data_IF_943606641423
#
_entry.id   IF_943606641423
#
_cell.length_a   1.000
_cell.length_b   1.000
_cell.length_c   1.000
_cell.angle_alpha   90.00
_cell.angle_beta   90.00
_cell.angle_gamma   90.00
#
_symmetry.space_group_name_H-M   'P 1'
#
loop_
_entity.id
_entity.type
_entity.pdbx_description
1 polymer ?
#
# COMPACT_ATOMS: atom_id res chain seq x y z
N UNK A 1 -11.55 15.83 15.17
CA UNK A 1 -10.70 15.41 15.42
C UNK A 1 -10.17 14.21 16.17
N UNK A 2 -10.10 12.85 16.04
CA UNK A 2 -9.60 11.73 16.94
C UNK A 2 -7.88 12.31 17.64
N UNK A 3 -7.79 11.44 18.75
CA UNK A 3 -6.13 11.69 19.32
C UNK A 3 -5.38 11.94 17.96
N UNK A 4 -5.15 10.82 17.28
CA UNK A 4 -4.25 10.46 15.80
C UNK A 4 -4.48 11.51 14.88
N UNK A 5 -5.41 12.59 14.69
CA UNK A 5 -5.59 13.43 13.69
C UNK A 5 -6.91 13.16 12.90
N UNK A 6 -6.98 12.10 12.57
CA UNK A 6 -7.93 11.35 11.74
C UNK A 6 -9.62 12.37 11.98
N UNK A 7 -9.88 12.25 10.41
CA UNK A 7 -10.73 13.21 9.75
C UNK A 7 -12.33 11.79 10.26
N UNK A 8 -13.55 12.66 11.38
CA UNK A 8 -14.46 12.26 11.65
C UNK A 8 -15.26 11.81 10.66
N UNK A 9 -16.34 10.83 10.91
CA UNK A 9 -17.14 11.02 9.48
C UNK A 9 -18.24 12.27 9.31
N UNK A 10 -18.08 12.95 9.98
CA UNK A 10 -18.91 14.27 9.59
C UNK A 10 -17.75 15.01 8.97
N UNK A 11 -17.02 15.73 9.73
CA UNK A 11 -16.01 16.21 8.86
C UNK A 11 -15.68 15.59 7.72
N UNK A 12 -15.54 14.19 7.56
CA UNK A 12 -15.30 13.78 5.72
C UNK A 12 -16.48 14.40 4.78
N UNK A 13 -17.65 13.69 5.20
CA UNK A 13 -18.53 13.87 4.43
C UNK A 13 -19.10 15.52 4.55
N UNK A 14 -18.58 16.63 5.11
CA UNK A 14 -19.30 18.10 5.17
C UNK A 14 -20.45 18.11 5.12
N UNK A 15 -20.84 19.56 5.48
CA UNK A 15 -22.00 19.45 6.12
C UNK A 15 -23.57 19.01 5.43
N UNK A 16 -24.82 18.59 5.94
CA UNK A 16 -25.54 18.14 5.38
C UNK A 16 -26.84 18.54 5.77
N UNK A 17 -28.09 18.44 5.68
CA UNK A 17 -29.43 18.98 6.21
C UNK A 17 -30.06 18.02 7.15
N UNK A 18 -30.67 18.24 7.84
CA UNK A 18 -30.86 17.50 9.05
C UNK A 18 -31.39 16.05 9.15
N UNK A 19 -32.11 15.97 8.04
CA UNK A 19 -32.66 14.69 7.67
C UNK A 19 -31.95 13.78 6.75
N UNK A 20 -30.70 14.42 5.75
CA UNK A 20 -29.46 13.80 5.09
C UNK A 20 -28.87 13.25 5.70
N UNK A 21 -28.34 14.27 6.95
CA UNK A 21 -27.56 13.72 7.90
C UNK A 21 -27.93 12.61 8.51
N UNK A 22 -29.17 12.61 9.40
CA UNK A 22 -29.76 10.90 10.06
C UNK A 22 -29.07 10.06 9.10
N UNK A 23 -29.61 10.13 8.22
CA UNK A 23 -29.54 9.06 6.59
C UNK A 23 -28.05 8.58 6.57
N UNK A 24 -27.02 9.57 6.22
CA UNK A 24 -25.87 8.81 6.37
C UNK A 24 -25.08 8.43 7.53
N UNK A 25 -25.10 9.05 8.99
CA UNK A 25 -25.28 8.56 10.05
C UNK A 25 -25.54 7.39 10.38
N UNK A 26 -26.37 6.60 10.44
CA UNK A 26 -27.07 5.44 9.75
C UNK A 26 -26.42 4.48 9.19
N UNK A 27 -27.05 5.14 7.91
CA UNK A 27 -25.81 4.00 6.41
C UNK A 27 -24.19 3.83 6.93
N UNK A 28 -23.82 4.72 7.74
CA UNK A 28 -22.11 4.69 8.05
C UNK A 28 -22.13 3.43 9.16
N UNK A 29 -23.14 3.84 9.98
CA UNK A 29 -23.18 3.02 11.62
C UNK A 29 -23.38 1.59 10.89
N UNK A 30 -24.32 1.09 10.12
CA UNK A 30 -24.60 0.07 9.13
C UNK A 30 -23.29 -0.82 8.66
N UNK A 31 -22.58 0.24 7.89
CA UNK A 31 -21.10 -0.57 7.34
C UNK A 31 -20.45 -0.65 8.48
N UNK A 32 -20.64 -0.13 9.22
CA UNK A 32 -19.08 -0.68 10.35
C UNK A 32 -19.61 -0.96 10.72
N UNK A 33 -20.69 -1.97 11.58
CA UNK A 33 -20.85 -3.37 12.11
C UNK A 33 -21.06 -4.22 11.28
N UNK A 34 -21.60 -4.00 10.08
CA UNK A 34 -21.05 -5.35 8.87
C UNK A 34 -19.73 -5.63 8.76
N UNK A 35 -18.92 -4.37 8.82
CA UNK A 35 -17.44 -4.66 8.04
C UNK A 35 -16.85 -5.18 9.08
N UNK A 36 -17.12 -5.10 10.78
CA UNK A 36 -16.33 -5.20 12.10
C UNK A 36 -16.68 -6.78 11.93
N UNK A 37 -17.98 -7.70 11.77
CA UNK A 37 -18.46 -9.13 12.03
C UNK A 37 -17.90 -9.84 10.99
N UNK A 38 -17.79 -8.94 9.57
CA UNK A 38 -17.04 -9.92 8.47
C UNK A 38 -15.46 -10.14 8.72
N UNK A 39 -15.07 -8.96 9.26
CA UNK A 39 -13.43 -8.89 9.75
C UNK A 39 -13.18 -9.79 10.64
N UNK A 40 -13.79 -9.93 11.99
CA UNK A 40 -13.70 -10.58 13.18
C UNK A 40 -13.35 -12.16 12.95
N UNK A 41 -14.48 -12.81 12.06
CA UNK A 41 -14.51 -13.89 11.64
C UNK A 41 -13.43 -14.78 11.14
N UNK A 42 -12.96 -13.57 9.69
CA UNK A 42 -12.54 -13.96 8.82
C UNK A 42 -10.82 -13.89 9.04
N UNK A 43 -10.49 -13.00 10.17
CA UNK A 43 -8.85 -12.88 10.58
C UNK A 43 -8.58 -14.32 11.94
N UNK A 44 -9.94 -14.82 12.58
CA UNK A 44 -9.33 -15.77 13.56
C UNK A 44 -9.69 -17.23 13.01
N UNK A 45 -10.65 -17.44 12.04
CA UNK A 45 -10.85 -18.81 11.44
C UNK A 45 -9.39 -19.78 10.89
N UNK A 46 -8.53 -18.44 10.38
CA UNK A 46 -7.59 -19.63 9.70
C UNK A 46 -6.59 -20.20 10.85
N UNK A 47 -6.33 -19.57 11.87
CA UNK A 47 -5.63 -20.25 12.54
C UNK A 47 -6.64 -21.12 13.63
N UNK A 48 -7.43 -21.32 13.51
CA UNK A 48 -8.18 -22.75 14.49
C UNK A 48 -8.85 -23.44 13.67
N UNK A 49 -9.06 -23.15 12.35
CA UNK A 49 -9.63 -24.47 11.15
C UNK A 49 -8.63 -25.58 11.46
N UNK A 50 -8.95 -27.13 11.57
CA UNK A 50 -8.11 -28.02 10.98
C UNK A 50 -7.58 -27.87 9.50
N UNK A 51 -6.48 -28.98 9.08
CA UNK A 51 -5.64 -28.92 8.16
C UNK A 51 -6.41 -29.71 7.28
N UNK A 52 -7.05 -30.46 7.71
CA UNK A 52 -7.71 -31.88 6.86
C UNK A 52 -9.23 -31.97 7.64
N UNK A 53 -10.02 -32.75 6.37
CA UNK A 53 -11.35 -32.57 6.68
C UNK A 53 -12.14 -32.04 6.24
N UNK A 54 -13.50 -31.89 6.64
CA UNK A 54 -14.96 -31.14 6.49
C UNK A 54 -14.61 -29.72 6.69
N UNK A 55 -13.79 -29.14 7.29
CA UNK A 55 -13.94 -28.02 7.70
C UNK A 55 -12.61 -27.41 7.35
N UNK A 56 -12.24 -27.87 6.99
CA UNK A 56 -10.72 -27.44 6.18
C UNK A 56 -10.60 -26.40 5.17
N UNK A 57 -11.50 -26.38 4.53
CA UNK A 57 -12.04 -25.66 3.25
C UNK A 57 -12.86 -24.50 3.19
N UNK A 58 -13.49 -24.43 4.77
CA UNK A 58 -14.05 -22.95 5.22
C UNK A 58 -13.34 -21.45 5.10
N UNK A 59 -12.01 -21.35 5.31
CA UNK A 59 -11.23 -20.30 5.20
C UNK A 59 -10.51 -20.27 3.72
N UNK A 60 -11.01 -20.92 2.59
CA UNK A 60 -10.79 -21.12 1.35
C UNK A 60 -11.33 -19.72 0.34
N UNK A 61 -12.02 -18.97 0.58
CA UNK A 61 -12.69 -18.03 0.00
C UNK A 61 -11.92 -16.82 0.39
N UNK A 62 -10.86 -16.55 1.34
CA UNK A 62 -10.56 -15.56 1.23
C UNK A 62 -9.25 -15.23 0.70
N UNK A 63 -9.30 -13.83 -0.13
CA UNK A 63 -9.18 -13.32 -1.21
C UNK A 63 -7.46 -13.07 -0.39
N UNK A 64 -6.32 -13.14 -1.14
CA UNK A 64 -4.88 -12.88 -0.74
C UNK A 64 -4.20 -12.90 -1.90
N UNK A 65 -3.36 -11.55 -1.77
CA UNK A 65 -2.39 -10.90 -3.12
C UNK A 65 -1.51 -12.16 -2.99
N UNK A 66 -0.98 -12.24 -4.31
CA UNK A 66 0.02 -13.57 -4.19
C UNK A 66 1.17 -13.47 -5.46
N UNK A 67 2.39 -13.83 -5.89
CA UNK A 67 2.64 -13.68 -6.97
C UNK A 67 4.33 -14.32 -6.37
N UNK A 68 4.12 -15.88 -7.43
CA UNK A 68 4.87 -17.12 -7.79
C UNK A 68 6.40 -16.13 -8.11
N UNK A 69 7.17 -15.78 -7.57
CA UNK A 69 8.70 -15.99 -7.50
C UNK A 69 9.48 -16.28 -8.04
N UNK A 70 9.39 -17.57 -7.65
CA UNK A 70 10.30 -18.95 -7.97
C UNK A 70 9.16 -19.99 -7.95
N UNK A 71 9.59 -21.21 -8.68
CA UNK A 71 8.83 -22.55 -8.63
C UNK A 71 9.56 -22.96 -8.33
N UNK A 72 10.74 -23.40 -8.28
CA UNK A 72 11.54 -24.47 -7.56
C UNK A 72 12.75 -24.17 -7.43
N UNK A 73 13.53 -23.16 -6.26
CA UNK A 73 12.56 -23.65 -4.89
C UNK A 73 11.37 -22.80 -5.08
N UNK A 74 10.41 -23.34 -4.33
CA UNK A 74 9.00 -22.35 -4.13
C UNK A 74 9.31 -20.88 -3.35
N UNK A 75 9.36 -20.02 -3.97
CA UNK A 75 9.34 -18.71 -3.45
C UNK A 75 8.44 -17.94 -3.87
N UNK A 76 7.50 -17.50 -2.82
CA UNK A 76 5.86 -16.40 -3.35
C UNK A 76 6.49 -15.16 -2.26
N UNK A 77 5.83 -14.49 -2.95
CA UNK A 77 5.82 -12.74 -2.74
C UNK A 77 4.30 -12.41 -2.09
N UNK A 78 4.07 -11.88 -1.01
CA UNK A 78 2.96 -11.77 -0.11
C UNK A 78 2.76 -10.74 0.71
N UNK A 79 2.24 -9.51 -0.24
CA UNK A 79 1.48 -8.56 0.25
C UNK A 79 0.81 -8.65 1.95
N UNK A 80 1.41 -8.20 2.93
CA UNK A 80 0.31 -8.32 4.47
C UNK A 80 0.58 -7.14 4.95
N UNK A 81 -0.90 -7.11 5.74
CA UNK A 81 -1.23 -5.61 6.63
C UNK A 81 -2.53 -6.06 7.12
N UNK A 82 -2.84 -5.02 7.79
CA UNK A 82 -4.07 -4.72 8.70
C UNK A 82 -3.90 -5.10 10.12
N UNK A 83 -5.01 -5.70 10.99
CA UNK A 83 -4.58 -6.00 12.16
C UNK A 83 -4.23 -7.31 12.77
N UNK A 84 -4.15 -8.16 12.08
CA UNK A 84 -3.61 -8.97 12.16
C UNK A 84 -3.05 -9.62 11.11
N UNK A 85 -1.82 -9.22 10.35
CA UNK A 85 -1.20 -9.20 8.97
C UNK A 85 -1.33 -10.68 8.21
N UNK A 86 -0.63 -11.79 8.88
CA UNK A 86 -0.31 -13.57 8.50
C UNK A 86 -1.91 -13.89 8.39
N UNK A 87 -3.03 -13.61 8.30
CA UNK A 87 -4.36 -14.40 8.28
C UNK A 87 -4.99 -15.15 7.35
N UNK A 88 -4.48 -14.30 6.09
CA UNK A 88 -4.81 -15.42 5.06
C UNK A 88 -3.54 -16.54 4.53
N UNK A 89 -2.10 -16.39 4.92
CA UNK A 89 -1.22 -16.62 4.72
C UNK A 89 -1.46 -18.23 5.70
N UNK A 90 -2.07 -18.13 6.91
CA UNK A 90 -1.93 -19.09 7.60
C UNK A 90 -3.19 -20.12 6.87
N UNK A 91 -4.27 -19.51 6.32
CA UNK A 91 -5.23 -20.49 5.14
C UNK A 91 -4.38 -21.05 4.26
N UNK A 92 -3.39 -20.72 3.64
CA UNK A 92 -2.32 -21.10 2.11
C UNK A 92 -1.78 -22.06 2.99
N UNK A 93 -0.69 -22.01 4.20
CA UNK A 93 0.31 -22.36 4.45
C UNK A 93 0.25 -24.00 5.28
N UNK A 94 -1.56 -23.90 5.76
CA UNK A 94 -1.72 -25.03 6.25
C UNK A 94 -2.14 -26.40 5.20
N UNK A 95 -1.86 -25.73 4.30
CA UNK A 95 -2.76 -26.49 2.86
C UNK A 95 -1.39 -27.10 2.40
N UNK A 96 0.02 -25.92 2.31
CA UNK A 96 0.72 -26.21 1.70
C UNK A 96 1.94 -27.09 1.93
N UNK A 97 1.65 -27.13 3.20
CA UNK A 97 2.50 -27.71 4.80
C UNK A 97 3.61 -28.81 4.14
N UNK A 98 2.97 -29.61 3.38
CA UNK A 98 4.05 -31.17 2.81
C UNK A 98 4.78 -30.36 1.36
N UNK A 99 4.87 -29.42 0.80
CA UNK A 99 5.89 -28.39 0.23
C UNK A 99 6.57 -27.35 0.76
N UNK A 100 7.76 -27.51 0.98
CA UNK A 100 8.73 -26.11 1.42
C UNK A 100 8.07 -25.49 0.85
N UNK A 101 8.91 -23.91 1.25
CA UNK A 101 8.09 -22.51 0.48
C UNK A 101 8.44 -21.75 1.47
N UNK A 102 8.95 -20.37 0.77
CA UNK A 102 9.74 -19.46 1.38
C UNK A 102 8.64 -18.22 0.67
N UNK A 103 8.20 -17.54 2.07
CA UNK A 103 7.69 -16.33 1.75
C UNK A 103 7.85 -15.07 2.22
N UNK A 104 8.30 -14.47 0.88
CA UNK A 104 8.30 -12.78 1.01
C UNK A 104 7.30 -12.33 1.22
N UNK A 105 7.38 -11.76 2.38
CA UNK A 105 6.40 -10.89 3.34
C UNK A 105 6.41 -9.26 3.46
N UNK A 106 5.47 -8.84 1.98
CA UNK A 106 5.89 -7.29 1.84
C UNK A 106 4.78 -6.87 2.27
N UNK A 107 4.72 -5.82 3.78
CA UNK A 107 3.93 -5.04 4.55
C UNK A 107 3.73 -3.97 3.61
N UNK A 108 2.03 -4.01 3.15
CA UNK A 108 1.41 -2.85 2.52
C UNK A 108 0.62 -1.70 3.42
N UNK A 109 1.13 -1.92 4.80
CA UNK A 109 0.53 -1.23 6.07
C UNK A 109 2.03 -1.18 7.30
N UNK A 110 1.80 -0.05 7.38
CA UNK A 110 3.04 -0.23 8.49
C UNK A 110 3.09 -1.23 9.56
N UNK A 111 4.34 -1.94 10.25
CA UNK A 111 4.20 -2.83 11.70
C UNK A 111 4.29 -2.22 12.77
N UNK A 112 4.73 -1.24 12.70
CA UNK A 112 4.95 -0.13 13.66
C UNK A 112 3.98 0.22 14.71
N UNK A 113 3.47 -0.75 15.34
CA UNK A 113 2.25 -0.84 16.36
C UNK A 113 2.35 -2.11 17.26
N UNK A 114 2.08 -1.72 18.62
CA UNK A 114 2.62 -2.48 19.49
C UNK A 114 1.46 -3.71 19.00
N UNK A 115 0.31 -3.42 19.13
CA UNK A 115 -0.68 -4.53 19.00
C UNK A 115 -0.62 -5.76 17.83
N UNK A 116 -0.11 -4.87 16.80
CA UNK A 116 -0.02 -5.60 15.54
C UNK A 116 1.69 -6.47 15.90
N UNK A 117 2.60 -6.22 15.97
CA UNK A 117 3.95 -6.69 16.47
C UNK A 117 3.58 -7.98 17.94
N UNK A 118 2.89 -7.69 18.81
CA UNK A 118 2.27 -8.57 19.68
C UNK A 118 1.59 -9.70 18.76
N UNK A 119 0.57 -9.05 17.94
CA UNK A 119 -0.10 -10.31 17.52
C UNK A 119 0.74 -11.12 16.40
N UNK A 120 1.95 -10.84 15.37
CA UNK A 120 2.60 -11.25 14.82
C UNK A 120 3.86 -12.05 15.42
N UNK A 121 3.90 -12.38 16.70
CA UNK A 121 4.70 -13.18 17.62
C UNK A 121 3.84 -14.04 18.22
N UNK A 122 2.92 -14.24 17.97
CA UNK A 122 1.50 -14.73 18.48
C UNK A 122 1.96 -15.96 16.79
N UNK A 123 1.22 -15.33 15.76
CA UNK A 123 1.19 -15.90 14.60
C UNK A 123 2.57 -16.36 14.12
N UNK A 124 3.89 -16.30 14.73
CA UNK A 124 4.92 -16.81 14.24
C UNK A 124 4.85 -18.22 15.10
N UNK A 125 4.88 -17.72 16.37
CA UNK A 125 4.61 -19.69 17.37
C UNK A 125 3.27 -20.42 16.50
N UNK A 126 2.62 -19.91 15.83
CA UNK A 126 1.65 -20.88 15.22
C UNK A 126 2.23 -21.43 13.99
N UNK A 127 3.13 -20.42 13.17
CA UNK A 127 3.71 -21.02 12.34
C UNK A 127 4.65 -22.11 12.55
N UNK A 128 5.32 -21.97 13.36
CA UNK A 128 6.67 -23.19 13.62
C UNK A 128 5.88 -23.90 14.32
N UNK A 129 4.80 -23.81 14.92
CA UNK A 129 4.13 -25.44 15.00
C UNK A 129 3.40 -25.93 13.72
N UNK A 130 2.80 -25.43 12.96
CA UNK A 130 1.24 -26.05 12.18
C UNK A 130 2.45 -26.06 10.62
N UNK A 131 3.28 -25.37 10.79
CA UNK A 131 4.33 -25.49 9.30
C UNK A 131 5.27 -24.97 9.39
N UNK A 132 6.38 -25.88 10.16
CA UNK A 132 7.32 -26.20 10.53
C UNK A 132 8.28 -25.57 9.28
N UNK A 133 7.99 -26.13 7.99
CA UNK A 133 8.91 -26.80 6.91
C UNK A 133 9.17 -25.01 6.30
N UNK A 134 8.38 -24.15 6.64
CA UNK A 134 7.85 -22.65 5.60
C UNK A 134 8.50 -21.86 6.14
N UNK A 135 9.38 -20.87 5.43
CA UNK A 135 10.24 -19.50 5.88
C UNK A 135 9.36 -18.70 5.80
N UNK A 136 9.28 -17.77 6.46
CA UNK A 136 8.25 -16.59 6.84
C UNK A 136 9.86 -15.56 6.56
N UNK A 137 10.02 -14.53 5.62
CA UNK A 137 10.84 -13.52 5.46
C UNK A 137 10.01 -11.89 5.45
N UNK A 138 10.00 -10.95 6.61
CA UNK A 138 9.22 -9.90 6.22
C UNK A 138 10.69 -9.02 5.79
N UNK A 139 9.78 -8.33 4.10
CA UNK A 139 10.62 -7.04 3.51
C UNK A 139 10.17 -5.77 4.09
N UNK A 140 10.34 -5.44 5.48
CA UNK A 140 10.45 -4.30 5.83
C UNK A 140 10.67 -3.21 5.90
N UNK A 141 9.90 -2.24 5.68
CA UNK A 141 9.40 -0.80 4.87
C UNK A 141 10.59 0.21 5.69
N UNK A 142 10.98 0.18 6.63
CA UNK A 142 11.96 0.78 8.24
C UNK A 142 12.98 -0.01 8.74
N UNK A 143 13.97 0.38 8.79
CA UNK A 143 14.82 -0.02 9.57
C UNK A 143 13.95 -0.41 11.13
N UNK A 144 12.77 0.29 11.44
CA UNK A 144 12.32 0.13 12.62
C UNK A 144 11.49 -1.07 12.76
N UNK A 145 10.68 -1.04 11.70
CA UNK A 145 9.67 -2.49 10.99
C UNK A 145 10.72 -3.57 11.68
N UNK A 146 12.01 -3.65 10.77
CA UNK A 146 13.31 -5.07 10.73
C UNK A 146 13.24 -5.11 12.27
N UNK A 147 13.43 -4.20 13.60
CA UNK A 147 14.06 -4.10 14.12
C UNK A 147 13.00 -5.07 15.20
N UNK A 148 12.00 -4.41 15.13
CA UNK A 148 10.17 -4.89 15.80
C UNK A 148 10.01 -6.48 15.67
N UNK A 149 10.32 -6.49 14.42
CA UNK A 149 9.73 -8.17 14.00
C UNK A 149 11.04 -8.89 14.25
N UNK A 150 12.37 -8.94 14.09
CA UNK A 150 13.56 -9.67 14.76
C UNK A 150 13.27 -9.74 16.05
N UNK A 151 12.84 -8.63 17.09
CA UNK A 151 12.98 -8.24 18.21
C UNK A 151 11.97 -9.82 18.99
N UNK A 152 10.86 -10.16 17.83
CA UNK A 152 9.95 -10.98 18.36
C UNK A 152 10.10 -12.41 17.56
N UNK A 153 11.16 -12.50 17.25
CA UNK A 153 11.91 -13.81 17.05
C UNK A 153 11.55 -14.18 15.22
N UNK A 154 11.11 -13.53 14.14
CA UNK A 154 10.86 -13.24 12.63
C UNK A 154 11.94 -12.93 12.43
N UNK A 155 12.08 -13.34 10.92
CA UNK A 155 12.95 -13.24 10.36
C UNK A 155 13.03 -12.07 9.41
N UNK A 156 13.87 -11.12 9.68
CA UNK A 156 13.58 -9.34 8.75
C UNK A 156 14.36 -9.42 8.12
N UNK A 157 14.51 -8.50 6.64
CA UNK A 157 15.38 -7.78 6.24
C UNK A 157 14.32 -6.37 6.13
N UNK A 158 15.18 -5.21 6.07
CA UNK A 158 14.93 -3.68 5.57
C UNK A 158 14.95 -4.07 3.39
N UNK A 159 13.87 -3.69 3.14
CA UNK A 159 13.28 -3.62 1.89
C UNK A 159 12.49 -3.23 1.39
N UNK A 160 12.33 -1.78 1.42
CA UNK A 160 11.24 -0.81 1.03
C UNK A 160 10.30 -1.40 -0.02
N UNK A 161 8.96 -1.71 0.06
CA UNK A 161 8.61 -1.85 -0.84
C UNK A 161 8.30 -1.32 -2.08
N UNK A 162 8.82 0.05 -2.13
CA UNK A 162 8.52 1.46 -3.45
C UNK A 162 9.80 1.00 -4.54
N UNK A 163 10.98 -0.03 -4.31
CA UNK A 163 11.57 -0.40 -4.97
C UNK A 163 10.52 -1.47 -6.01
N UNK A 164 9.57 -1.36 -6.07
CA UNK A 164 8.37 -2.68 -6.70
C UNK A 164 8.07 -1.59 -7.69
N UNK A 165 7.97 0.18 -7.91
CA UNK A 165 7.54 0.95 -8.83
C UNK A 165 8.12 1.16 -10.19
N UNK A 166 6.89 0.94 -10.89
CA UNK A 166 7.82 0.77 -12.02
C UNK A 166 7.95 2.24 -12.97
N UNK A 167 9.65 2.28 -13.14
CA UNK A 167 9.72 3.18 -13.72
C UNK A 167 9.41 3.60 -15.19
N UNK A 168 9.25 2.74 -16.38
CA UNK A 168 8.74 2.64 -17.47
C UNK A 168 7.61 3.82 -17.53
N UNK A 169 6.75 3.42 -16.25
CA UNK A 169 5.52 3.81 -16.21
C UNK A 169 5.24 5.10 -15.55
N UNK A 170 6.13 5.65 -14.21
CA UNK A 170 6.25 6.88 -13.70
C UNK A 170 7.06 7.32 -14.37
N UNK A 171 7.13 8.36 -15.00
CA UNK A 171 7.95 9.76 -15.78
C UNK A 171 7.60 10.79 -16.09
N UNK A 172 8.38 12.00 -15.86
CA UNK A 172 8.12 13.11 -16.78
C UNK A 172 7.74 12.60 -18.11
N UNK A 173 6.72 13.32 -18.59
CA UNK A 173 6.57 14.05 -19.80
C UNK A 173 6.12 14.97 -20.65
N UNK A 174 7.31 15.51 -21.18
CA UNK A 174 7.61 16.57 -21.26
C UNK A 174 6.42 17.71 -22.25
N UNK A 175 5.24 16.93 -22.50
CA UNK A 175 4.19 17.31 -23.49
C UNK A 175 3.47 17.65 -22.44
N UNK A 176 3.32 17.44 -21.38
CA UNK A 176 1.94 17.79 -20.45
C UNK A 176 2.58 19.01 -19.68
N UNK A 177 1.82 20.20 -20.39
CA UNK A 177 2.19 21.35 -19.23
C UNK A 177 1.07 21.44 -17.85
N UNK A 178 1.88 22.03 -16.56
CA UNK A 178 1.75 22.06 -15.36
C UNK A 178 0.30 23.05 -15.25
N UNK A 179 -0.79 22.48 -14.91
CA UNK A 179 -1.96 23.49 -15.04
C UNK A 179 -2.22 22.70 -12.76
N UNK A 180 -2.03 22.73 -12.55
CA UNK A 180 -1.99 22.47 -10.74
C UNK A 180 -0.86 22.61 -9.95
N UNK A 181 -1.16 23.37 -8.91
CA UNK A 181 -0.16 23.54 -7.68
C UNK A 181 0.41 22.58 -6.98
N UNK A 182 -0.67 21.40 -6.93
CA UNK A 182 -0.42 20.02 -6.68
C UNK A 182 -1.46 19.60 -6.89
N UNK A 183 -0.74 17.62 -6.64
CA UNK A 183 -1.99 16.66 -6.89
C UNK A 183 -1.77 15.80 -5.26
N UNK A 184 -2.91 15.58 -5.05
CA UNK A 184 -3.26 13.98 -4.36
C UNK A 184 -3.00 12.84 -4.92
N UNK A 185 -2.85 11.65 -4.22
CA UNK A 185 -3.27 10.71 -4.59
C UNK A 185 -3.80 9.87 -3.87
N UNK A 186 -5.12 10.13 -3.18
CA UNK A 186 -5.33 9.30 -1.76
C UNK A 186 -6.85 9.17 -1.98
N UNK A 187 -7.40 8.06 -1.32
CA UNK A 187 -8.68 7.33 -1.53
C UNK A 187 -9.09 8.24 -0.52
N UNK A 188 -10.53 7.68 -0.70
CA UNK A 188 -11.53 8.19 -0.13
C UNK A 188 -11.47 7.39 1.62
N UNK A 189 -10.77 7.73 2.44
CA UNK A 189 -10.60 7.30 4.01
C UNK A 189 -10.31 8.57 5.10
N UNK A 190 -10.42 8.33 6.16
CA UNK A 190 -10.28 9.07 7.53
C UNK A 190 -8.75 9.31 7.70
N UNK A 191 -7.73 8.29 7.45
CA UNK A 191 -6.62 8.42 7.61
C UNK A 191 -5.71 9.30 6.65
N UNK A 192 -6.51 9.72 5.20
CA UNK A 192 -5.74 10.48 4.57
C UNK A 192 -5.95 11.94 4.86
N UNK A 193 -6.73 12.46 5.61
CA UNK A 193 -6.57 13.77 5.81
C UNK A 193 -6.36 14.91 4.79
N UNK A 194 -7.58 14.63 4.48
CA UNK A 194 -7.79 15.60 2.71
C UNK A 194 -7.84 17.37 3.19
N UNK A 195 -9.16 17.33 4.18
CA UNK A 195 -8.98 18.84 4.80
C UNK A 195 -7.34 19.50 4.70
N UNK A 196 -6.15 18.56 4.90
CA UNK A 196 -4.83 19.45 4.92
C UNK A 196 -4.85 20.36 3.46
N UNK A 197 -5.04 19.70 2.31
CA UNK A 197 -5.18 20.26 1.07
C UNK A 197 -5.85 21.17 0.83
N UNK A 198 -6.92 21.48 1.66
CA UNK A 198 -7.81 22.38 1.35
C UNK A 198 -7.84 23.62 1.04
N UNK A 199 -6.46 24.61 1.54
CA UNK A 199 -5.78 26.10 1.30
C UNK A 199 -5.06 26.18 -0.16
N UNK A 200 -4.63 25.04 -1.06
CA UNK A 200 -3.98 25.03 -1.74
C UNK A 200 -5.40 25.21 -3.25
N UNK A 201 -4.73 26.52 -3.69
CA UNK A 201 -5.69 27.38 -4.67
C UNK A 201 -5.73 26.29 -5.99
N UNK A 202 -5.05 25.60 -7.24
CA UNK A 202 -5.54 24.85 -8.16
C UNK A 202 -5.12 23.47 -7.34
N UNK A 203 -5.43 22.37 -7.37
CA UNK A 203 -5.60 20.82 -6.77
C UNK A 203 -6.31 19.97 -7.41
N UNK A 204 -5.48 18.46 -7.82
CA UNK A 204 -5.96 17.98 -8.54
C UNK A 204 -5.81 16.77 -7.63
N UNK A 205 -7.33 15.81 -7.31
CA UNK A 205 -7.55 14.47 -6.51
C UNK A 205 -7.46 13.34 -7.46
N UNK A 206 -6.56 12.83 -7.34
CA UNK A 206 -6.63 11.25 -8.00
C UNK A 206 -7.51 10.10 -6.87
N UNK A 207 -8.60 10.27 -7.00
CA UNK A 207 -9.12 9.22 -5.67
C UNK A 207 -9.82 7.81 -5.73
N UNK A 208 -10.04 7.10 -4.87
CA UNK A 208 -10.74 5.59 -5.16
C UNK A 208 -11.52 5.56 -3.86
N UNK A 209 -12.56 4.70 -4.01
CA UNK A 209 -13.52 4.22 -2.63
C UNK A 209 -13.12 2.64 -2.74
N UNK A 210 -12.53 2.91 -1.34
CA UNK A 210 -12.59 1.14 -1.23
C UNK A 210 -13.15 0.78 0.32
N UNK A 211 -14.61 1.44 -0.14
CA UNK A 211 -15.87 0.45 1.27
C UNK A 211 -15.66 1.01 2.19
N UNK A 212 -14.67 1.74 2.79
CA UNK A 212 -14.76 2.63 4.27
C UNK A 212 -15.70 3.44 4.59
N UNK A 213 -16.22 4.17 3.80
CA UNK A 213 -17.55 4.70 3.66
C UNK A 213 -19.06 3.89 2.90
N UNK A 214 -19.67 4.17 3.48
CA UNK A 214 -20.82 3.72 2.53
C UNK A 214 -20.90 4.59 1.21
N UNK A 215 -21.09 4.16 -0.04
CA UNK A 215 -21.51 4.63 -1.09
C UNK A 215 -22.10 6.09 -0.79
N UNK A 216 -23.06 6.27 -0.70
CA UNK A 216 -23.70 7.63 0.22
C UNK A 216 -22.63 8.69 1.11
N UNK A 217 -21.74 8.19 1.35
CA UNK A 217 -20.88 8.95 2.08
C UNK A 217 -19.84 8.84 1.33
N UNK A 218 -19.07 8.00 0.13
CA UNK A 218 -18.36 8.25 -0.55
C UNK A 218 -18.94 9.98 -1.55
N UNK A 219 -20.26 9.50 -2.13
CA UNK A 219 -20.89 10.86 -2.76
C UNK A 219 -20.73 12.10 -1.94
N UNK A 220 -20.85 12.35 -0.58
CA UNK A 220 -21.03 13.21 0.03
C UNK A 220 -19.60 13.77 0.03
N UNK A 221 -18.52 12.87 0.37
CA UNK A 221 -17.06 13.21 0.32
C UNK A 221 -16.65 13.70 -0.78
N UNK A 222 -17.14 13.22 -1.88
CA UNK A 222 -16.82 13.97 -3.39
C UNK A 222 -17.58 15.33 -3.95
N UNK A 223 -18.94 15.12 -3.35
CA UNK A 223 -19.41 16.52 -3.30
C UNK A 223 -18.63 17.77 -2.61
N UNK A 224 -18.21 17.29 -1.52
CA UNK A 224 -17.23 18.14 -0.53
C UNK A 224 -16.11 18.88 -1.11
N UNK A 225 -15.23 17.53 -1.69
CA UNK A 225 -14.42 18.03 -2.45
C UNK A 225 -14.48 18.73 -3.91
N UNK A 226 -15.41 18.59 -4.55
CA UNK A 226 -15.69 19.80 -5.25
C UNK A 226 -16.28 20.91 -5.24
N UNK A 227 -16.41 21.06 -4.21
CA UNK A 227 -17.12 22.31 -3.16
C UNK A 227 -16.21 23.01 -2.46
N UNK A 228 -15.30 22.57 -2.60
CA UNK A 228 -13.65 23.50 -1.72
C UNK A 228 -13.32 24.34 -2.71
N UNK A 229 -13.02 24.56 -3.62
CA UNK A 229 -12.58 25.40 -4.72
C UNK A 229 -12.87 25.02 -5.97
N UNK A 230 -13.25 25.81 -7.05
CA UNK A 230 -13.71 26.02 -8.40
C UNK A 230 -12.41 25.68 -9.21
N UNK A 231 -11.17 25.42 -9.32
CA UNK A 231 -9.93 25.31 -9.35
C UNK A 231 -9.45 24.12 -9.06
N UNK A 232 -10.58 23.06 -7.90
CA UNK A 232 -10.19 22.26 -7.79
C UNK A 232 -10.33 21.07 -8.53
N UNK A 233 -10.28 19.57 -8.95
CA UNK A 233 -10.39 18.59 -9.92
C UNK A 233 -10.07 17.56 -9.14
N UNK A 234 -11.42 16.53 -10.18
CA UNK A 234 -11.42 14.84 -9.43
C UNK A 234 -11.15 14.71 -11.29
N UNK A 235 -9.41 14.05 -10.83
CA UNK A 235 -9.04 13.21 -12.42
C UNK A 235 -9.72 11.75 -12.38
N UNK A 236 -10.28 10.88 -11.51
CA UNK A 236 -11.18 10.23 -12.00
C UNK A 236 -12.41 10.22 -12.30
N UNK A 237 -12.50 9.78 -13.42
CA UNK A 237 -14.18 9.58 -14.43
C UNK A 237 -15.33 9.09 -13.31
N UNK A 238 -16.18 9.94 -13.13
CA UNK A 238 -17.29 10.00 -12.42
C UNK A 238 -18.09 9.13 -12.10
N UNK A 239 -18.71 7.90 -12.05
CA UNK A 239 -20.02 7.15 -12.55
C UNK A 239 -20.63 7.34 -11.37
N UNK A 240 -21.97 7.53 -11.73
CA UNK A 240 -23.32 7.42 -10.77
C UNK A 240 -22.53 8.66 -9.32
N UNK A 241 -21.60 9.48 -9.40
CA UNK A 241 -21.06 10.09 -8.29
C UNK A 241 -20.18 9.26 -7.43
N UNK A 242 -19.28 8.42 -8.16
CA UNK A 242 -17.90 7.68 -7.90
C UNK A 242 -17.20 7.75 -8.41
N UNK A 243 -15.83 7.60 -7.82
CA UNK A 243 -14.66 7.46 -8.64
C UNK A 243 -14.40 6.39 -8.95
N UNK A 244 -14.27 6.67 -10.45
CA UNK A 244 -14.11 5.31 -11.29
C UNK A 244 -12.28 5.37 -11.36
N UNK A 245 -11.86 3.93 -12.15
CA UNK A 245 -10.37 3.34 -11.99
C UNK A 245 -9.65 4.15 -12.82
N UNK A 246 -8.28 5.05 -12.75
CA UNK A 246 -7.30 5.46 -13.58
C UNK A 246 -6.78 4.09 -14.02
N UNK A 247 -5.95 4.04 -15.08
CA UNK A 247 -4.52 3.20 -15.36
C UNK A 247 -3.47 3.72 -14.89
N UNK A 248 -2.66 3.24 -14.62
CA UNK A 248 -1.02 4.02 -13.95
C UNK A 248 -0.80 5.09 -15.17
N UNK A 249 -1.06 4.39 -16.18
CA UNK A 249 -0.57 5.61 -16.92
C UNK A 249 -1.45 7.12 -17.30
N UNK A 250 -2.84 6.73 -17.00
CA UNK A 250 -3.89 7.82 -16.30
C UNK A 250 -2.87 8.67 -15.39
N UNK A 251 -2.72 7.72 -14.46
CA UNK A 251 -2.29 8.35 -12.84
C UNK A 251 -1.17 9.53 -13.14
N UNK A 252 0.05 8.71 -13.92
CA UNK A 252 1.05 9.18 -14.53
C UNK A 252 1.24 10.75 -15.35
N UNK A 253 0.00 10.51 -16.15
CA UNK A 253 -0.41 11.53 -17.16
C UNK A 253 -0.92 13.15 -15.96
N UNK A 254 -1.42 12.67 -15.22
CA UNK A 254 -1.82 13.60 -14.01
C UNK A 254 -1.18 13.79 -13.23
N UNK A 255 -0.14 12.88 -12.77
CA UNK A 255 1.15 13.62 -11.45
C UNK A 255 1.76 14.98 -12.34
N UNK A 256 2.14 14.70 -13.91
CA UNK A 256 2.89 15.77 -14.89
C UNK A 256 1.78 17.08 -15.01
N UNK A 257 0.84 17.11 -14.53
CA UNK A 257 -0.34 18.22 -14.95
C UNK A 257 -0.05 18.86 -13.37
N UNK A 258 0.68 18.56 -12.69
CA UNK A 258 1.14 18.95 -11.46
C UNK A 258 2.19 19.55 -11.14
N UNK A 259 2.60 20.75 -10.08
CA UNK A 259 3.66 20.91 -9.66
C UNK A 259 4.39 20.10 -8.20
N UNK A 260 3.57 19.93 -7.64
CA UNK A 260 4.12 18.88 -6.56
C UNK A 260 3.09 17.97 -6.03
N UNK A 261 3.69 16.82 -5.53
CA UNK A 261 2.98 15.58 -5.00
C UNK A 261 2.81 15.54 -3.25
N UNK A 262 1.75 15.28 -3.15
CA UNK A 262 1.25 15.11 -1.52
C UNK A 262 0.97 13.79 -0.62
N UNK A 263 2.03 14.03 0.60
CA UNK A 263 1.65 12.80 1.16
C UNK A 263 1.37 13.26 2.76
N UNK A 264 -0.13 13.50 2.76
CA UNK A 264 -0.68 13.69 3.67
C UNK A 264 -0.96 12.74 5.38
N UNK A 265 -1.49 11.48 4.27
CA UNK A 265 -1.41 10.66 6.38
C UNK A 265 -0.69 10.57 7.36
N UNK A 266 -0.91 10.62 8.57
CA UNK A 266 0.09 10.47 9.60
C UNK A 266 0.69 8.82 9.78
N UNK A 267 0.12 7.83 9.20
CA UNK A 267 0.81 6.33 9.18
C UNK A 267 -0.10 5.71 7.97
N UNK A 268 0.77 5.24 7.69
CA UNK A 268 0.79 4.62 6.51
C UNK A 268 1.77 3.44 6.07
N UNK A 269 2.33 2.55 5.36
CA UNK A 269 3.24 2.06 4.98
C UNK A 269 4.73 2.99 4.22
N UNK A 270 5.13 2.15 2.99
CA UNK A 270 6.00 2.95 2.67
C UNK A 270 5.37 3.53 1.22
N UNK A 271 4.09 3.71 1.31
CA UNK A 271 3.23 4.66 0.44
C UNK A 271 3.72 4.92 -1.31
N UNK A 272 3.36 4.04 -1.92
CA UNK A 272 3.42 3.68 -3.29
C UNK A 272 3.27 5.22 -3.69
N UNK A 273 2.84 6.18 -4.16
CA UNK A 273 2.67 7.03 -4.58
C UNK A 273 3.41 8.35 -4.20
N UNK A 274 3.97 8.01 -3.00
CA UNK A 274 5.54 9.23 -2.69
C UNK A 274 7.27 8.15 -3.63
N UNK A 275 6.25 7.28 -3.79
CA UNK A 275 7.84 7.08 -4.88
C UNK A 275 7.07 7.42 -6.56
N UNK A 276 6.04 7.19 -6.73
CA UNK A 276 5.71 7.55 -7.68
C UNK A 276 5.70 8.62 -8.31
N UNK A 277 5.22 9.83 -7.68
CA UNK A 277 5.90 11.03 -7.52
C UNK A 277 7.16 11.80 -7.72
N UNK A 278 8.24 11.23 -6.88
CA UNK A 278 9.71 11.20 -6.88
C UNK A 278 9.91 10.79 -9.23
N UNK A 279 9.33 9.38 -9.06
CA UNK A 279 10.00 8.83 -9.85
C UNK A 279 9.53 9.57 -11.79
N UNK A 280 8.07 10.10 -11.44
CA UNK A 280 7.34 11.44 -12.49
C UNK A 280 8.00 12.45 -12.16
N UNK A 281 9.11 12.79 -11.15
CA UNK A 281 10.00 14.36 -11.58
C UNK A 281 9.12 15.07 -10.43
N UNK A 282 8.31 14.75 -9.14
CA UNK A 282 7.96 15.77 -8.71
C UNK A 282 8.17 16.09 -7.20
N UNK A 283 8.72 17.08 -6.81
CA UNK A 283 8.92 17.44 -5.46
C UNK A 283 7.88 17.37 -4.47
N UNK A 284 7.88 16.64 -3.36
CA UNK A 284 6.93 16.48 -2.45
C UNK A 284 6.70 17.70 -1.42
N UNK A 285 5.47 17.54 -0.93
CA UNK A 285 5.19 17.77 0.76
C UNK A 285 4.39 16.86 1.35
N UNK A 286 5.13 16.60 2.62
CA UNK A 286 4.38 15.40 3.29
C UNK A 286 4.52 16.09 4.35
N UNK A 287 3.68 15.31 5.42
CA UNK A 287 3.22 15.89 6.84
C UNK A 287 4.16 14.48 8.06
N UNK A 288 4.49 14.74 8.80
CA UNK A 288 5.31 13.77 9.77
C UNK A 288 4.18 12.42 9.86
N UNK A 289 5.38 11.54 9.47
CA UNK A 289 4.64 10.31 9.77
C UNK A 289 5.03 8.98 10.24
N UNK A 290 4.56 7.84 10.09
CA UNK A 290 5.08 6.26 10.56
C UNK A 290 5.11 5.63 9.12
N UNK A 291 5.99 4.51 9.08
CA UNK A 291 5.89 3.33 7.74
C UNK A 291 6.67 3.73 6.65
N UNK A 292 7.12 4.61 6.23
CA UNK A 292 9.02 4.54 5.64
C UNK A 292 8.63 4.77 4.54
N UNK A 293 7.46 5.92 4.07
CA UNK A 293 7.58 6.81 3.00
C UNK A 293 8.35 7.86 2.37
N UNK A 294 9.12 8.24 3.45
CA UNK A 294 10.13 9.02 2.88
C UNK A 294 11.45 8.23 3.29
N UNK A 295 12.06 7.33 3.03
CA UNK A 295 12.79 6.42 2.80
C UNK A 295 13.86 7.27 1.80
N UNK A 296 13.14 7.28 0.58
CA UNK A 296 13.43 7.87 -0.73
C UNK A 296 13.44 9.32 -0.61
N UNK A 297 13.36 10.30 -0.07
CA UNK A 297 13.25 11.67 0.39
C UNK A 297 14.35 12.62 0.31
N UNK A 298 14.69 13.84 -0.01
CA UNK A 298 15.62 14.15 -0.28
C UNK A 298 15.35 15.52 -0.25
N UNK A 299 16.03 16.18 0.86
CA UNK A 299 15.87 17.95 1.55
C UNK A 299 15.44 18.53 0.66
N UNK A 300 16.60 18.12 -0.81
CA UNK A 300 16.45 19.64 -1.54
C UNK A 300 15.00 19.39 -2.73
N UNK A 301 14.04 18.50 -2.27
CA UNK A 301 12.70 18.41 -3.33
C UNK A 301 12.02 17.85 -2.51
N UNK A 302 11.81 17.35 -1.21
CA UNK A 302 10.97 17.21 -0.26
C UNK A 302 10.75 17.73 0.65
N UNK A 303 9.81 18.43 1.55
CA UNK A 303 9.40 19.03 3.08
C UNK A 303 8.55 18.18 3.46
N UNK A 304 8.56 18.22 5.12
CA UNK A 304 8.04 17.71 5.84
C UNK A 304 7.45 19.05 6.83
N UNK A 305 6.00 19.40 6.54
CA UNK A 305 5.34 20.65 6.78
C UNK A 305 4.69 20.40 7.86
N UNK A 306 4.62 21.54 8.77
CA UNK A 306 3.47 20.76 9.73
C UNK A 306 2.31 20.64 9.10
N UNK A 307 1.19 19.56 10.49
CA UNK A 307 0.18 19.17 9.59
C UNK A 307 -0.74 20.04 9.84
N UNK A 308 -0.91 21.38 9.34
CA UNK A 308 -1.94 22.66 9.20
C UNK A 308 -2.06 23.14 7.74
N UNK A 309 -3.53 23.37 7.12
CA UNK A 309 -3.78 23.68 6.05
C UNK A 309 -2.69 24.50 5.15
N UNK A 310 -2.09 26.19 6.34
CA UNK A 310 -1.51 26.81 5.75
C UNK A 310 -0.14 26.61 5.52
N UNK A 311 -0.10 25.98 6.29
CA UNK A 311 1.82 25.42 6.42
C UNK A 311 1.79 24.59 5.31
N UNK A 312 1.19 23.55 5.03
CA UNK A 312 0.96 22.77 3.81
C UNK A 312 1.06 23.63 2.54
N UNK A 313 -0.30 24.86 2.35
CA UNK A 313 0.11 25.33 1.06
C UNK A 313 1.25 26.21 0.99
N UNK A 314 1.89 26.95 1.99
CA UNK A 314 3.29 27.87 1.92
C UNK A 314 4.52 26.52 1.62
N UNK A 315 4.42 25.27 1.76
CA UNK A 315 5.24 24.38 1.43
C UNK A 315 5.25 23.83 -0.02
N UNK A 316 3.66 23.97 -0.69
CA UNK A 316 3.87 23.76 -2.03
C UNK A 316 4.19 24.68 -2.41
N UNK A 317 3.79 26.18 -2.54
CA UNK A 317 4.35 27.05 -3.26
C UNK A 317 5.58 27.31 -3.10
N UNK A 318 5.81 27.21 -1.75
CA UNK A 318 7.72 27.11 -2.01
C UNK A 318 8.30 25.97 -3.04
N UNK A 319 8.09 25.07 -3.31
CA UNK A 319 8.77 23.88 -3.80
C UNK A 319 7.88 24.02 -5.64
N UNK A 320 7.05 24.47 -5.62
CA UNK A 320 6.52 24.59 -6.84
C UNK A 320 7.58 26.01 -7.45
N UNK A 321 7.72 27.11 -6.60
CA UNK A 321 8.23 28.39 -7.76
C UNK A 321 10.22 27.75 -7.26
N UNK A 322 10.35 27.24 -7.01
CA UNK A 322 12.08 26.72 -7.21
C UNK A 322 11.96 26.04 -8.18
N UNK A 323 10.73 25.92 -8.78
CA UNK A 323 10.88 24.86 -10.37
C UNK A 323 11.98 23.98 -10.89
N UNK A 324 11.97 23.00 -9.92
CA UNK A 324 13.32 22.15 -9.72
C UNK A 324 13.25 21.25 -11.12
N UNK A 325 14.02 21.28 -11.84
CA UNK A 325 14.24 19.76 -13.44
C UNK A 325 13.38 18.77 -12.78
N UNK A 326 11.90 17.83 -13.61
CA UNK A 326 11.85 17.27 -13.13
C UNK A 326 12.98 15.69 -13.27
N UNK A 327 13.77 16.21 -14.55
CA UNK A 327 14.58 14.77 -14.62
C UNK A 327 15.72 15.14 -13.33
N UNK A 328 15.92 15.91 -13.00
CA UNK A 328 16.96 15.82 -11.51
C UNK A 328 16.11 15.40 -10.45
N UNK A 329 15.03 15.46 -10.40
CA UNK A 329 14.24 14.71 -8.75
C UNK A 329 14.38 13.50 -9.53
N UNK A 330 14.10 12.89 -10.58
CA UNK A 330 13.64 11.77 -11.17
C UNK A 330 15.08 10.72 -10.81
N UNK A 331 16.10 11.58 -11.49
CA UNK A 331 17.09 11.01 -11.38
C UNK A 331 18.05 10.81 -10.32
N UNK A 332 18.23 11.49 -9.27
CA UNK A 332 18.24 11.19 -8.19
C UNK A 332 17.64 10.29 -7.28
N UNK A 333 16.13 9.89 -7.39
CA UNK A 333 15.64 8.78 -6.91
C UNK A 333 16.24 7.31 -7.43
N UNK A 334 16.08 7.79 -8.77
CA UNK A 334 17.13 6.50 -9.86
C UNK A 334 18.06 5.73 -9.17
N UNK A 335 19.03 6.51 -8.89
CA UNK A 335 20.24 6.29 -8.52
C UNK A 335 20.28 5.65 -6.99
N UNK A 336 19.37 6.03 -6.43
CA UNK A 336 19.30 5.58 -5.05
C UNK A 336 18.64 4.18 -4.78
N UNK A 337 17.38 4.44 -5.50
CA UNK A 337 16.50 3.15 -6.53
C UNK A 337 17.47 1.84 -7.01
N UNK A 338 18.33 2.32 -7.42
CA UNK A 338 19.63 1.07 -8.53
C UNK A 338 19.94 0.73 -7.32
N UNK A 339 20.42 1.37 -6.04
CA UNK A 339 21.33 0.63 -5.16
C UNK A 339 20.92 -0.17 -4.20
N UNK A 340 19.65 0.00 -3.65
CA UNK A 340 18.72 -0.70 -3.21
C UNK A 340 18.44 -2.20 -4.22
N UNK A 341 17.79 -2.08 -5.24
CA UNK A 341 17.57 -3.25 -6.01
C UNK A 341 18.53 -4.13 -6.20
N UNK A 342 20.27 -3.87 -6.59
CA UNK A 342 21.14 -4.62 -5.84
C UNK A 342 21.32 -4.97 -5.10
N UNK A 343 21.07 -4.89 -3.80
CA UNK A 343 21.01 -5.29 -2.81
C UNK A 343 19.86 -6.24 -2.33
N UNK A 344 19.03 -5.83 -2.79
CA UNK A 344 17.82 -6.94 -2.77
C UNK A 344 17.95 -8.43 -3.63
N UNK A 345 18.46 -7.93 -5.12
CA UNK A 345 18.61 -8.95 -5.92
C UNK A 345 19.80 -9.74 -5.86
N UNK A 346 21.08 -9.24 -5.05
CA UNK A 346 21.98 -10.07 -4.42
C UNK A 346 21.26 -11.19 -2.80
N UNK A 347 20.34 -10.75 -2.25
CA UNK A 347 19.96 -11.32 -0.92
C UNK A 347 19.15 -12.39 -2.05
N UNK A 348 18.17 -12.11 -2.83
CA UNK A 348 17.26 -12.65 -3.28
C UNK A 348 18.05 -14.33 -4.39
N UNK A 349 19.47 -13.75 -4.93
CA UNK A 349 20.02 -14.91 -5.49
C UNK A 349 20.48 -15.67 -4.25
N UNK A 350 21.10 -15.29 -3.13
CA UNK A 350 21.82 -16.06 -1.99
C UNK A 350 20.53 -16.79 -1.41
N UNK A 351 19.50 -16.30 -1.56
CA UNK A 351 18.21 -17.44 -1.43
C UNK A 351 18.14 -18.27 -2.21
N UNK A 352 18.08 -17.90 -3.06
CA UNK A 352 17.73 -19.38 -4.08
C UNK A 352 18.43 -20.06 -3.91
N UNK A 353 20.13 -19.80 -4.29
CA UNK A 353 21.50 -20.90 -3.97
C UNK A 353 21.40 -21.72 -2.32
N UNK A 354 21.25 -21.15 -1.63
CA UNK A 354 20.42 -21.46 -0.08
C UNK A 354 19.67 -22.65 0.05
N UNK A 355 18.67 -22.04 -0.72
CA UNK A 355 17.51 -23.14 -1.23
C UNK A 355 17.76 -24.36 -2.36
N UNK A 356 18.87 -24.39 -3.11
CA UNK A 356 19.32 -25.73 -3.59
C UNK A 356 18.83 -25.27 -5.42
N UNK A 357 18.75 -23.67 -5.46
CA UNK A 357 19.15 -23.69 -6.88
C UNK A 357 20.18 -23.21 -7.73
N UNK A 358 20.45 -23.56 -8.64
CA UNK A 358 21.88 -23.68 -9.82
C UNK A 358 21.46 -22.16 -10.92
N UNK A 359 20.58 -21.66 -10.42
CA UNK A 359 20.27 -20.40 -11.01
C UNK A 359 21.22 -19.58 -10.73
N UNK A 360 22.21 -18.69 -11.69
CA UNK A 360 22.70 -17.77 -11.85
C UNK A 360 22.03 -16.35 -10.80
N UNK A 361 23.07 -15.72 -10.41
CA UNK A 361 22.56 -14.33 -9.95
C UNK A 361 21.99 -13.40 -10.89
N UNK A 362 20.77 -12.87 -10.44
CA UNK A 362 20.42 -12.04 -11.23
C UNK A 362 21.26 -10.70 -11.60
N UNK A 363 21.23 -10.43 -13.10
CA UNK A 363 21.69 -9.60 -13.43
C UNK A 363 20.92 -8.40 -13.67
N UNK A 364 19.53 -8.64 -13.82
CA UNK A 364 18.66 -7.61 -14.26
C UNK A 364 17.44 -7.38 -12.71
N UNK A 365 16.62 -6.66 -12.80
CA UNK A 365 15.91 -6.56 -12.00
C UNK A 365 14.24 -7.59 -12.21
N UNK A 366 14.20 -8.55 -11.25
CA UNK A 366 13.24 -9.53 -11.36
C UNK A 366 12.13 -8.90 -11.79
N UNK A 367 11.67 -7.77 -11.37
CA UNK A 367 9.94 -7.37 -10.76
C UNK A 367 9.55 -6.20 -11.71
N UNK A 368 8.67 -7.00 -12.19
CA UNK A 368 8.10 -5.29 -13.89
C UNK A 368 6.91 -4.88 -13.22
N UNK A 369 6.56 -4.59 -11.63
CA UNK A 369 5.70 -3.21 -11.33
C UNK A 369 4.96 -4.10 -10.20
N UNK A 370 4.48 -3.09 -9.43
CA UNK A 370 3.58 -3.84 -8.38
C UNK A 370 2.47 -4.25 -8.90
N UNK A 371 2.29 -3.78 -9.95
CA UNK A 371 1.01 -4.29 -10.94
C UNK A 371 0.72 -5.94 -10.95
N UNK A 372 2.18 -6.66 -11.15
CA UNK A 372 2.66 -8.33 -11.69
C UNK A 372 2.75 -8.87 -9.89
N UNK A 373 2.68 -8.13 -9.21
CA UNK A 373 2.71 -8.40 -8.07
C UNK A 373 2.02 -8.77 -6.89
N UNK A 374 0.69 -7.97 -7.64
CA UNK A 374 -0.61 -8.30 -6.35
C UNK A 374 -1.71 -8.66 -7.08
N UNK A 375 -1.42 -10.00 -7.57
CA UNK A 375 -2.88 -10.94 -8.26
C UNK A 375 -3.24 -11.38 -7.33
N UNK A 376 -5.12 -10.89 -6.76
CA UNK A 376 -5.84 -11.38 -5.73
C UNK A 376 -6.88 -12.64 -6.48
N UNK A 377 -6.67 -13.57 -5.60
CA UNK A 377 -7.26 -14.18 -5.76
C UNK A 377 -7.93 -15.41 -4.22
N UNK A 378 -8.82 -16.19 -4.41
CA UNK A 378 -8.78 -17.02 -3.25
C UNK A 378 -7.82 -17.53 -3.16
N UNK A 379 -7.46 -17.81 -1.09
CA UNK A 379 -6.66 -19.19 -1.36
C UNK A 379 -6.81 -20.34 -2.03
N UNK A 380 -7.90 -20.88 -2.29
CA UNK A 380 -8.38 -22.43 -2.96
C UNK A 380 -7.83 -22.66 -4.46
N UNK A 381 -7.60 -21.42 -5.30
CA UNK A 381 -7.65 -20.70 -6.47
C UNK A 381 -5.96 -20.85 -6.59
N UNK A 382 -5.18 -19.91 -5.80
CA UNK A 382 -3.45 -19.94 -5.74
C UNK A 382 -2.91 -21.59 -4.97
N UNK A 383 -3.55 -22.19 -4.26
CA UNK A 383 -3.14 -23.38 -3.87
C UNK A 383 -3.25 -24.27 -5.14
N UNK A 384 -4.64 -24.46 -6.06
CA UNK A 384 -4.92 -25.40 -7.30
C UNK A 384 -3.35 -24.87 -8.17
N UNK A 385 -3.23 -23.30 -8.45
CA UNK A 385 -1.92 -23.13 -9.53
C UNK A 385 -0.71 -23.52 -8.88
N UNK A 386 -0.50 -23.82 -7.33
CA UNK A 386 1.31 -23.87 -6.69
C UNK A 386 0.82 -25.60 -7.12
N UNK A 387 -0.40 -26.09 -6.72
CA UNK A 387 -0.59 -27.68 -6.97
C UNK A 387 -0.21 -28.42 -8.73
N UNK A 388 -0.39 -27.00 -9.36
CA UNK A 388 -0.25 -27.34 -11.12
C UNK A 388 1.17 -27.29 -11.62
N UNK A 389 1.74 -26.51 -10.38
CA UNK A 389 3.32 -26.64 -10.75
C UNK A 389 4.25 -27.81 -10.48
N UNK A 390 3.67 -28.36 -9.29
CA UNK A 390 4.03 -29.88 -9.03
C UNK A 390 4.02 -30.91 -10.07
N UNK A 391 2.93 -30.53 -10.58
CA UNK A 391 2.38 -32.06 -11.72
C UNK A 391 3.50 -31.91 -12.98
N UNK A 392 4.20 -30.20 -13.10
CA UNK A 392 4.48 -29.97 -14.04
C UNK A 392 5.88 -31.05 -14.38
N UNK A 393 6.54 -31.49 -13.86
CA UNK A 393 7.57 -32.20 -14.15
C UNK A 393 7.26 -33.42 -15.25
N UNK A 394 7.32 -33.20 -16.26
CA UNK A 394 7.47 -33.88 -17.66
C UNK A 394 9.53 -33.76 -17.58
#
# INVERSE_FOLDING_TARGET
>A
MKQDGHETFEEMVGPAGSLGRIRLLAANRANRTRTKIKAWTRIRLPFILPARGLLSGLDGGIDMPLHIFSRDPLILYVPVGGRRPLYALAAFCRRLAPRRATFLLMPNWTLERPAVIEQIRKDLAWFARVCPKHELIFLCNTEEERRLIAGVGGNAIFSNHNLMISEDVFRPLPDVPVEYDAVYNGRISHTKRHYLAFEIERLVHVTSSIGELPPAGDRAFIRRLQAQSPLHSIANPLVDGLPGRLTSAGVNRVYNQAAVGLCLSAVEGAMYSSMEYLLAGLPIVSTPSIGGRDVYFDPDYCIIAEPEPAAIRRAVERLRDRAIPREEIRGRTLERVKAERLELMGYLSALKQRMGSDDPPFSEWPFAGTSGLTRWAPVREHLREVAALSSGRI
#
